data_IF_042382954868
#
_entry.id   IF_042382954868
#
_cell.length_a   1.000
_cell.length_b   1.000
_cell.length_c   1.000
_cell.angle_alpha   90.00
_cell.angle_beta   90.00
_cell.angle_gamma   90.00
#
_symmetry.space_group_name_H-M   'P 1'
#
loop_
_entity.id
_entity.type
_entity.pdbx_description
1 polymer ?
#
# COMPACT_ATOMS: atom_id res chain seq x y z
N UNK A 1 -52.75 -92.35 -61.66
CA UNK A 1 -52.20 -91.19 -61.46
C UNK A 1 -50.75 -91.12 -61.32
N UNK A 2 -49.96 -90.78 -62.28
CA UNK A 2 -48.06 -90.69 -61.68
C UNK A 2 -48.18 -89.01 -61.95
N UNK A 3 -47.53 -88.73 -60.66
CA UNK A 3 -47.20 -87.21 -60.52
C UNK A 3 -45.37 -87.23 -60.78
N UNK A 4 -44.69 -86.60 -61.70
CA UNK A 4 -43.63 -86.38 -62.11
C UNK A 4 -42.84 -86.15 -60.69
N UNK A 5 -42.03 -86.97 -60.28
CA UNK A 5 -40.62 -86.91 -59.23
C UNK A 5 -39.81 -86.13 -59.72
N UNK A 6 -39.90 -84.55 -59.52
CA UNK A 6 -38.22 -84.07 -60.40
C UNK A 6 -38.14 -82.80 -59.72
N UNK A 7 -39.09 -81.78 -58.77
CA UNK A 7 -39.04 -80.19 -58.55
C UNK A 7 -38.28 -80.19 -57.12
N UNK A 8 -37.80 -81.24 -56.20
CA UNK A 8 -36.94 -81.03 -54.85
C UNK A 8 -35.66 -81.74 -55.32
N UNK A 9 -35.29 -81.92 -56.47
CA UNK A 9 -33.53 -82.53 -56.53
C UNK A 9 -32.92 -81.66 -56.65
N UNK A 10 -33.07 -80.10 -56.91
CA UNK A 10 -31.94 -79.26 -57.60
C UNK A 10 -32.61 -78.06 -57.05
N UNK A 11 -32.66 -77.39 -55.78
CA UNK A 11 -32.12 -76.27 -55.09
C UNK A 11 -31.10 -75.73 -54.56
N UNK A 12 -30.50 -74.87 -55.01
CA UNK A 12 -29.02 -74.53 -54.83
C UNK A 12 -29.18 -74.19 -53.34
N UNK A 13 -27.73 -74.76 -52.91
CA UNK A 13 -27.60 -74.81 -51.32
C UNK A 13 -27.80 -73.09 -51.28
N UNK A 14 -28.68 -72.65 -49.55
CA UNK A 14 -29.16 -71.82 -49.27
C UNK A 14 -27.47 -71.12 -48.62
N UNK A 15 -26.99 -69.71 -48.62
CA UNK A 15 -25.85 -69.19 -48.29
C UNK A 15 -25.75 -69.79 -46.60
N UNK A 16 -24.80 -69.99 -45.90
CA UNK A 16 -24.26 -70.24 -44.63
C UNK A 16 -24.48 -69.19 -44.05
N UNK A 17 -26.01 -68.77 -43.18
CA UNK A 17 -26.11 -66.97 -42.72
C UNK A 17 -25.03 -67.24 -41.03
N UNK A 18 -24.14 -67.21 -40.61
CA UNK A 18 -23.55 -67.29 -39.41
C UNK A 18 -23.61 -66.13 -38.68
N UNK A 19 -24.85 -66.31 -37.48
CA UNK A 19 -25.04 -65.44 -36.13
C UNK A 19 -23.80 -64.95 -35.79
N UNK A 20 -23.63 -63.32 -35.30
CA UNK A 20 -22.22 -63.10 -35.06
C UNK A 20 -22.22 -62.98 -33.07
N UNK A 21 -23.44 -63.27 -33.09
CA UNK A 21 -23.59 -63.43 -31.24
C UNK A 21 -24.64 -64.30 -31.21
N UNK A 22 -24.30 -66.01 -31.51
CA UNK A 22 -25.24 -67.07 -31.38
C UNK A 22 -24.31 -68.31 -30.55
N UNK A 23 -25.12 -68.71 -29.63
CA UNK A 23 -24.57 -70.13 -29.21
C UNK A 23 -23.80 -71.41 -30.07
N UNK A 24 -22.70 -71.61 -29.46
CA UNK A 24 -21.89 -72.47 -30.24
C UNK A 24 -23.06 -73.80 -30.22
N UNK A 25 -23.36 -74.03 -32.08
CA UNK A 25 -24.19 -75.26 -32.41
C UNK A 25 -23.52 -76.45 -31.95
N UNK A 26 -24.47 -77.37 -31.22
CA UNK A 26 -23.64 -78.71 -30.46
C UNK A 26 -23.65 -79.56 -32.20
N UNK A 27 -22.59 -80.28 -31.76
CA UNK A 27 -21.99 -80.96 -33.18
C UNK A 27 -23.11 -82.42 -33.07
N UNK A 28 -23.99 -82.27 -34.07
CA UNK A 28 -24.83 -83.76 -33.90
C UNK A 28 -24.25 -84.50 -35.33
N UNK A 29 -23.84 -85.87 -35.02
CA UNK A 29 -23.21 -86.74 -36.24
C UNK A 29 -24.65 -87.40 -37.12
N UNK A 30 -24.44 -86.96 -38.48
CA UNK A 30 -26.06 -87.85 -39.05
C UNK A 30 -25.76 -89.42 -39.23
N UNK A 31 -26.91 -89.94 -38.43
CA UNK A 31 -27.24 -91.17 -38.39
C UNK A 31 -27.97 -91.59 -39.54
N UNK A 32 -27.56 -92.31 -40.50
CA UNK A 32 -27.69 -93.61 -41.21
C UNK A 32 -28.82 -93.60 -42.46
N UNK A 33 -27.83 -93.05 -43.97
CA UNK A 33 -29.02 -93.26 -45.32
C UNK A 33 -28.26 -93.52 -46.14
N UNK A 34 -27.84 -94.16 -46.77
CA UNK A 34 -26.83 -94.91 -47.88
C UNK A 34 -26.72 -93.84 -49.11
N UNK A 35 -25.73 -94.50 -49.13
CA UNK A 35 -24.76 -94.37 -50.65
C UNK A 35 -24.98 -92.65 -51.49
N UNK A 36 -23.59 -92.79 -51.62
CA UNK A 36 -22.74 -91.46 -52.44
C UNK A 36 -21.87 -90.99 -52.09
N UNK A 37 -20.77 -91.63 -52.42
CA UNK A 37 -19.07 -91.19 -51.63
C UNK A 37 -18.46 -89.29 -52.26
N UNK A 38 -18.97 -88.63 -51.30
CA UNK A 38 -19.28 -87.01 -51.04
C UNK A 38 -18.52 -86.82 -50.35
N UNK A 39 -17.09 -86.55 -50.42
CA UNK A 39 -15.89 -85.59 -49.19
C UNK A 39 -16.88 -84.47 -48.78
N UNK A 40 -17.63 -84.92 -47.38
CA UNK A 40 -18.10 -83.17 -46.32
C UNK A 40 -16.43 -82.89 -46.11
N UNK A 41 -16.12 -81.32 -46.34
CA UNK A 41 -15.11 -81.01 -45.85
C UNK A 41 -16.21 -79.80 -45.48
N UNK A 42 -16.02 -79.39 -44.12
CA UNK A 42 -16.59 -78.43 -43.43
C UNK A 42 -15.75 -76.71 -42.96
N UNK A 43 -15.54 -75.83 -43.74
CA UNK A 43 -14.32 -74.72 -43.55
C UNK A 43 -15.42 -73.66 -42.54
N UNK A 44 -14.73 -73.24 -40.80
CA UNK A 44 -14.72 -72.33 -40.02
C UNK A 44 -13.75 -71.07 -39.69
N UNK A 45 -14.13 -70.27 -39.91
CA UNK A 45 -13.08 -69.04 -39.80
C UNK A 45 -13.79 -68.31 -38.39
N UNK A 46 -13.25 -68.04 -37.23
CA UNK A 46 -13.63 -67.68 -36.59
C UNK A 46 -13.30 -65.91 -36.50
N UNK A 47 -13.48 -64.93 -36.17
CA UNK A 47 -12.76 -63.97 -36.33
C UNK A 47 -12.88 -63.39 -35.10
N UNK A 48 -11.54 -63.11 -33.96
CA UNK A 48 -11.76 -62.20 -33.10
C UNK A 48 -11.52 -60.89 -32.69
N UNK A 49 -12.47 -60.41 -32.63
CA UNK A 49 -11.90 -58.79 -32.05
C UNK A 49 -11.30 -58.73 -30.83
N UNK A 50 -10.48 -57.74 -30.67
CA UNK A 50 -9.59 -57.69 -29.17
C UNK A 50 -10.17 -56.79 -29.10
N UNK A 51 -10.61 -56.36 -27.68
CA UNK A 51 -11.23 -55.06 -26.96
C UNK A 51 -9.24 -54.22 -27.02
N UNK A 52 -9.62 -53.21 -27.47
CA UNK A 52 -8.71 -52.09 -27.10
C UNK A 52 -9.11 -50.58 -26.34
N UNK A 53 -8.38 -50.78 -24.86
CA UNK A 53 -8.39 -49.62 -24.08
C UNK A 53 -7.13 -48.65 -24.42
N UNK A 54 -8.02 -47.39 -25.07
CA UNK A 54 -7.02 -46.38 -25.59
C UNK A 54 -6.99 -45.27 -23.74
N UNK A 55 -5.87 -45.05 -23.26
CA UNK A 55 -6.37 -44.03 -21.94
C UNK A 55 -5.06 -43.11 -22.47
N UNK A 56 -5.88 -41.67 -22.27
CA UNK A 56 -5.48 -40.14 -22.74
C UNK A 56 -4.96 -39.54 -21.39
N UNK A 57 -3.89 -39.83 -21.18
CA UNK A 57 -3.61 -38.76 -19.67
C UNK A 57 -2.75 -37.24 -20.36
N UNK A 58 -3.91 -36.75 -19.08
CA UNK A 58 -3.50 -35.26 -19.56
C UNK A 58 -2.87 -34.55 -18.39
N UNK A 59 -1.75 -34.15 -18.13
CA UNK A 59 -0.71 -33.99 -16.74
C UNK A 59 -1.16 -32.56 -16.83
N UNK A 60 -1.54 -31.91 -15.74
CA UNK A 60 -1.25 -30.89 -15.50
C UNK A 60 0.07 -29.64 -15.72
N UNK A 61 -0.23 -28.46 -16.08
CA UNK A 61 0.92 -27.60 -16.06
C UNK A 61 1.73 -27.30 -14.94
N UNK A 62 2.94 -27.31 -14.51
CA UNK A 62 3.67 -26.69 -13.55
C UNK A 62 3.64 -27.91 -12.33
N UNK A 63 3.67 -28.87 -12.56
CA UNK A 63 4.76 -30.12 -11.83
C UNK A 63 6.12 -29.37 -11.29
N UNK A 64 6.71 -29.88 -9.51
CA UNK A 64 7.58 -29.99 -9.38
C UNK A 64 8.07 -30.69 -9.73
N UNK A 65 9.75 -30.39 -10.44
CA UNK A 65 10.51 -32.17 -10.87
C UNK A 65 11.39 -31.79 -9.89
N UNK A 66 11.48 -31.23 -8.93
CA UNK A 66 12.92 -30.99 -7.88
C UNK A 66 13.02 -29.96 -6.49
N UNK A 67 12.76 -30.53 -5.65
CA UNK A 67 13.03 -29.58 -4.20
C UNK A 67 14.10 -29.39 -3.73
N UNK A 68 14.82 -28.25 -3.63
CA UNK A 68 16.32 -27.96 -2.79
C UNK A 68 16.38 -26.72 -1.85
N UNK A 69 16.30 -27.50 -0.12
CA UNK A 69 16.53 -26.69 0.53
C UNK A 69 17.25 -26.84 1.59
N UNK A 70 17.78 -25.15 1.90
CA UNK A 70 18.87 -25.46 2.54
C UNK A 70 18.72 -24.50 3.90
N UNK A 71 18.82 -24.75 4.99
CA UNK A 71 17.78 -24.31 6.55
C UNK A 71 19.23 -24.40 7.63
N UNK A 72 19.49 -22.84 7.86
CA UNK A 72 20.28 -22.96 8.97
C UNK A 72 19.83 -22.26 10.26
N UNK A 73 20.21 -23.23 11.30
CA UNK A 73 19.67 -22.82 12.61
C UNK A 73 20.60 -22.28 13.58
N UNK A 74 20.40 -21.61 14.16
CA UNK A 74 21.46 -20.87 15.66
C UNK A 74 21.42 -21.39 16.28
N UNK A 75 22.77 -21.09 17.32
CA UNK A 75 23.05 -21.68 18.47
C UNK A 75 21.78 -21.81 19.40
N UNK A 76 21.42 -22.27 20.65
CA UNK A 76 20.89 -21.90 21.65
C UNK A 76 21.58 -20.88 22.71
N UNK A 77 21.06 -19.45 22.92
CA UNK A 77 21.55 -18.90 24.04
C UNK A 77 20.82 -19.12 25.12
N UNK A 78 21.63 -19.40 25.73
CA UNK A 78 21.44 -19.70 27.94
C UNK A 78 22.31 -18.75 28.54
N UNK A 79 21.07 -17.52 29.29
CA UNK A 79 22.02 -16.47 30.44
C UNK A 79 21.93 -16.98 31.07
N UNK A 80 22.87 -17.12 32.31
CA UNK A 80 23.11 -17.77 33.30
C UNK A 80 22.36 -16.89 34.55
N UNK A 81 22.39 -17.04 35.68
CA UNK A 81 21.75 -16.57 36.64
C UNK A 81 22.92 -15.15 37.21
N UNK A 82 23.73 -15.07 36.49
CA UNK A 82 24.55 -13.98 36.75
C UNK A 82 24.68 -12.99 35.66
N UNK A 83 23.82 -13.35 34.70
CA UNK A 83 23.62 -12.26 33.44
C UNK A 83 24.70 -12.88 32.53
N UNK A 84 25.46 -13.62 32.15
CA UNK A 84 26.52 -14.40 31.50
C UNK A 84 25.92 -15.04 30.38
N UNK A 85 25.46 -14.53 29.18
CA UNK A 85 25.12 -15.19 27.88
C UNK A 85 25.98 -16.38 27.50
N UNK A 86 25.79 -17.36 27.29
CA UNK A 86 26.57 -18.65 26.53
C UNK A 86 25.53 -18.86 25.51
N UNK A 87 26.64 -19.31 24.08
CA UNK A 87 26.10 -19.68 23.13
C UNK A 87 26.19 -21.21 22.82
N UNK A 88 25.56 -22.11 22.96
CA UNK A 88 25.58 -23.67 22.83
C UNK A 88 25.23 -24.14 21.42
N UNK A 89 25.81 -24.88 20.79
CA UNK A 89 25.06 -25.81 19.48
C UNK A 89 23.88 -26.78 19.90
N UNK A 90 23.39 -26.89 19.33
CA UNK A 90 22.10 -28.12 19.36
C UNK A 90 22.50 -29.29 19.51
N UNK A 91 21.93 -30.48 20.31
CA UNK A 91 22.11 -31.78 20.14
C UNK A 91 21.55 -32.06 19.13
N UNK A 92 22.79 -33.27 18.27
CA UNK A 92 22.32 -33.84 17.17
C UNK A 92 21.37 -34.49 17.26
N UNK A 93 20.31 -34.77 17.79
CA UNK A 93 18.93 -35.57 18.01
C UNK A 93 17.84 -34.20 17.98
N UNK A 94 18.07 -32.90 17.93
CA UNK A 94 17.22 -31.91 17.93
C UNK A 94 17.69 -31.86 16.40
N UNK A 95 18.89 -31.88 16.13
CA UNK A 95 19.04 -31.47 14.57
C UNK A 95 18.18 -32.55 13.33
N UNK A 96 18.16 -34.04 13.98
CA UNK A 96 17.81 -35.00 13.02
C UNK A 96 16.43 -34.77 13.44
N UNK A 97 15.73 -34.35 14.31
CA UNK A 97 14.32 -33.93 14.56
C UNK A 97 13.55 -32.69 13.64
N UNK A 98 14.76 -31.35 13.62
CA UNK A 98 14.30 -30.63 12.75
C UNK A 98 14.29 -30.81 11.29
N UNK A 99 15.52 -31.50 10.96
CA UNK A 99 15.48 -32.37 10.04
C UNK A 99 14.55 -33.01 9.05
N UNK A 100 13.98 -33.93 9.97
CA UNK A 100 12.12 -34.70 9.76
C UNK A 100 11.05 -33.61 9.27
N UNK A 101 11.27 -32.78 10.44
CA UNK A 101 10.44 -31.54 10.05
C UNK A 101 10.03 -31.07 9.04
N UNK A 102 11.33 -30.69 8.62
CA UNK A 102 11.75 -29.57 7.55
C UNK A 102 11.03 -30.51 6.07
N UNK A 103 11.72 -32.02 6.42
CA UNK A 103 11.66 -32.75 4.88
C UNK A 103 9.82 -33.11 5.16
N UNK A 104 9.11 -33.24 6.31
CA UNK A 104 8.08 -33.80 5.84
C UNK A 104 7.00 -32.11 5.48
N UNK A 105 6.99 -30.68 6.85
CA UNK A 105 6.41 -29.66 5.70
C UNK A 105 6.87 -29.13 4.49
N UNK A 106 8.03 -29.59 3.87
CA UNK A 106 7.71 -29.19 2.35
C UNK A 106 7.57 -30.09 1.33
N UNK A 107 6.82 -31.68 1.52
CA UNK A 107 6.64 -32.38 1.08
C UNK A 107 7.92 -33.09 0.68
N UNK A 108 8.86 -33.38 1.12
CA UNK A 108 10.64 -34.19 0.87
C UNK A 108 9.91 -35.45 0.05
N UNK A 109 10.65 -35.42 -1.38
CA UNK A 109 10.28 -36.60 -1.87
C UNK A 109 12.46 -37.34 -2.93
N UNK A 110 12.44 -38.43 -2.10
CA UNK A 110 13.68 -38.96 -2.97
C UNK A 110 13.43 -39.29 -3.70
N UNK A 111 12.33 -39.86 -3.95
CA UNK A 111 12.60 -40.62 -5.75
C UNK A 111 12.00 -39.11 -6.84
N UNK A 112 12.05 -38.31 -6.23
CA UNK A 112 11.56 -36.71 -7.39
C UNK A 112 12.95 -36.40 -6.93
N UNK A 113 14.30 -36.92 -6.32
CA UNK A 113 15.44 -35.48 -6.27
C UNK A 113 15.63 -35.10 -5.20
N UNK A 114 14.67 -34.63 -4.59
CA UNK A 114 14.77 -33.62 -3.40
C UNK A 114 16.03 -33.72 -2.69
N UNK A 115 16.75 -32.58 -2.18
CA UNK A 115 17.68 -32.20 -0.99
C UNK A 115 17.21 -31.47 -0.12
N UNK A 116 17.55 -31.57 1.08
CA UNK A 116 16.95 -31.07 1.85
C UNK A 116 18.57 -31.01 2.97
N UNK A 117 19.01 -30.05 3.50
CA UNK A 117 20.43 -29.93 3.89
C UNK A 117 19.52 -28.73 5.34
N UNK A 118 20.30 -29.19 6.85
CA UNK A 118 19.93 -28.39 7.88
C UNK A 118 21.38 -28.47 8.57
N UNK A 119 22.05 -26.94 8.87
CA UNK A 119 23.00 -26.62 9.52
C UNK A 119 22.99 -25.82 10.63
N UNK A 120 23.84 -26.37 11.92
CA UNK A 120 23.85 -25.35 13.03
C UNK A 120 25.24 -24.54 12.85
N UNK A 121 25.05 -23.05 12.83
CA UNK A 121 25.78 -21.85 13.16
C UNK A 121 25.97 -21.24 13.99
N UNK A 122 26.41 -20.19 14.65
CA UNK A 122 26.38 -19.76 15.55
C UNK A 122 25.85 -18.26 14.75
N UNK A 123 24.76 -17.64 15.01
CA UNK A 123 24.60 -16.35 14.51
C UNK A 123 25.20 -14.69 14.93
N UNK A 124 25.84 -14.51 14.56
CA UNK A 124 26.57 -12.98 15.18
C UNK A 124 25.08 -12.11 15.18
N UNK A 125 24.67 -11.63 16.07
CA UNK A 125 24.26 -10.90 16.71
C UNK A 125 25.08 -9.57 16.51
N UNK A 126 24.87 -8.69 15.84
CA UNK A 126 25.74 -7.33 15.70
C UNK A 126 24.82 -6.43 17.21
N UNK A 127 24.95 -6.56 18.87
CA UNK A 127 24.37 -5.63 19.68
C UNK A 127 24.19 -4.23 18.77
N UNK A 128 22.31 -4.31 18.50
CA UNK A 128 21.91 -3.53 18.10
C UNK A 128 22.36 -2.10 18.84
N UNK A 129 23.26 -1.27 18.31
CA UNK A 129 24.08 -0.24 19.14
C UNK A 129 22.62 0.76 19.82
N UNK A 130 22.14 0.56 21.20
CA UNK A 130 21.44 1.47 21.72
C UNK A 130 21.80 2.36 21.28
N UNK A 131 20.34 2.98 20.85
CA UNK A 131 20.77 4.46 20.26
C UNK A 131 21.55 5.50 20.85
N UNK A 132 22.97 6.18 20.70
CA UNK A 132 23.58 6.66 21.00
C UNK A 132 22.72 7.95 21.86
N UNK A 133 23.10 8.00 22.92
CA UNK A 133 22.09 8.68 23.65
C UNK A 133 22.25 10.41 23.07
N UNK A 134 21.64 10.86 22.14
CA UNK A 134 21.63 11.94 21.23
C UNK A 134 21.84 13.00 21.95
N UNK A 135 23.31 13.68 22.16
CA UNK A 135 23.40 14.90 23.34
C UNK A 135 22.20 15.69 22.90
N UNK A 136 21.49 16.26 24.75
CA UNK A 136 20.16 16.95 24.69
C UNK A 136 20.08 18.51 23.67
N UNK A 137 21.62 18.67 23.00
CA UNK A 137 20.93 19.86 21.75
C UNK A 137 21.21 19.22 20.70
N UNK A 138 21.43 18.49 20.32
CA UNK A 138 20.88 17.45 19.27
C UNK A 138 19.38 16.87 18.95
N UNK A 139 18.64 16.69 20.29
CA UNK A 139 17.15 16.69 20.64
C UNK A 139 16.28 17.40 19.42
N UNK A 140 15.29 16.76 18.69
CA UNK A 140 14.68 17.40 18.24
C UNK A 140 13.80 18.81 18.12
N UNK A 141 13.13 18.43 19.51
CA UNK A 141 12.29 19.19 20.39
C UNK A 141 13.47 20.47 20.76
N UNK A 142 14.67 20.61 21.20
CA UNK A 142 15.47 21.37 21.60
C UNK A 142 15.56 22.42 20.28
N UNK A 143 15.54 21.97 19.09
CA UNK A 143 16.27 22.47 18.30
C UNK A 143 15.14 23.47 17.60
N UNK A 144 13.81 22.62 17.86
CA UNK A 144 12.58 23.23 17.15
C UNK A 144 12.18 24.37 18.11
N UNK A 145 12.42 24.16 19.70
CA UNK A 145 11.76 25.08 20.36
C UNK A 145 12.90 26.31 20.45
N UNK A 146 13.68 26.15 19.75
CA UNK A 146 15.26 27.29 19.78
C UNK A 146 14.74 28.13 18.34
N UNK A 147 14.41 27.20 17.23
CA UNK A 147 13.95 28.10 16.16
C UNK A 147 12.96 28.41 16.09
N UNK A 148 11.84 28.26 16.54
CA UNK A 148 10.27 29.12 17.33
C UNK A 148 10.33 30.15 18.15
N UNK A 149 11.58 29.88 19.26
CA UNK A 149 11.50 31.03 20.04
C UNK A 149 12.74 32.26 19.35
N UNK A 150 13.63 32.02 18.76
CA UNK A 150 14.81 32.55 18.33
C UNK A 150 13.97 34.02 17.48
N UNK A 151 13.01 34.05 16.54
CA UNK A 151 12.29 35.20 15.80
C UNK A 151 11.55 35.84 17.24
N UNK A 152 10.70 35.74 17.84
CA UNK A 152 10.10 36.38 18.56
C UNK A 152 11.20 36.68 19.65
N UNK A 153 11.92 36.24 20.11
CA UNK A 153 13.07 36.54 21.33
C UNK A 153 13.72 37.89 20.58
N UNK A 154 14.23 37.16 19.29
CA UNK A 154 15.37 38.20 18.17
C UNK A 154 13.52 40.34 18.22
N UNK A 155 12.72 39.83 17.80
CA UNK A 155 11.86 40.97 17.92
C UNK A 155 11.77 41.89 19.33
N UNK A 156 11.68 41.15 20.36
CA UNK A 156 11.85 41.00 22.17
C UNK A 156 12.86 42.01 21.78
N UNK A 157 13.76 42.04 21.66
CA UNK A 157 15.14 42.23 21.89
C UNK A 157 15.17 43.75 21.20
N UNK A 158 15.11 43.71 19.80
CA UNK A 158 14.78 44.82 19.30
C UNK A 158 14.44 45.73 19.48
N UNK A 159 12.33 45.36 20.09
CA UNK A 159 11.73 46.29 20.90
C UNK A 159 12.10 47.00 22.45
N UNK A 160 13.23 46.56 22.74
CA UNK A 160 13.54 46.44 24.30
C UNK A 160 14.35 47.76 24.16
N UNK A 161 15.67 47.22 23.27
CA UNK A 161 16.93 48.75 22.11
C UNK A 161 15.95 49.75 22.15
N UNK A 162 14.57 50.16 21.87
CA UNK A 162 14.07 51.29 21.15
C UNK A 162 13.59 51.53 22.38
N UNK A 163 12.65 50.66 23.23
CA UNK A 163 12.07 51.04 24.21
C UNK A 163 13.67 52.19 25.56
N UNK A 164 14.66 51.67 25.22
CA UNK A 164 15.83 52.02 25.97
C UNK A 164 16.32 53.34 25.51
N UNK A 165 16.62 53.53 23.72
CA UNK A 165 17.47 54.16 23.36
C UNK A 165 16.55 55.56 22.99
N UNK A 166 15.03 55.16 22.27
CA UNK A 166 14.31 56.23 21.88
C UNK A 166 13.21 56.59 23.23
N UNK A 167 12.03 55.76 23.75
CA UNK A 167 11.06 55.73 24.13
C UNK A 167 11.44 56.33 25.78
N UNK A 168 12.24 55.96 26.61
CA UNK A 168 12.55 56.40 27.95
C UNK A 168 13.16 57.70 27.88
N UNK A 169 14.30 57.87 26.99
CA UNK A 169 14.55 59.60 27.25
C UNK A 169 13.64 60.58 26.92
N UNK A 170 12.81 60.13 26.12
CA UNK A 170 12.03 61.53 25.16
C UNK A 170 11.00 61.26 26.44
N UNK A 171 10.45 60.66 27.24
CA UNK A 171 9.83 60.49 28.32
C UNK A 171 10.56 60.82 29.37
N UNK A 172 11.51 60.59 29.94
CA UNK A 172 12.34 61.31 30.97
C UNK A 172 12.67 63.15 30.44
N UNK A 173 12.66 63.50 29.18
CA UNK A 173 12.87 64.24 28.90
C UNK A 173 11.55 65.55 28.96
N UNK A 174 10.40 65.13 28.79
CA UNK A 174 9.23 65.30 28.70
C UNK A 174 8.47 65.89 30.41
N UNK A 175 8.68 64.68 30.88
CA UNK A 175 8.68 64.70 32.63
C UNK A 175 9.63 65.79 32.94
N UNK A 176 11.16 65.66 32.78
CA UNK A 176 11.57 66.79 33.09
C UNK A 176 12.10 68.22 32.54
N UNK A 177 11.36 68.36 31.29
CA UNK A 177 10.70 69.53 30.62
C UNK A 177 9.83 70.62 31.77
N UNK A 178 9.50 69.90 33.13
CA UNK A 178 9.25 70.03 34.40
C UNK A 178 9.40 70.21 35.11
N UNK A 179 10.80 71.27 35.41
CA UNK A 179 10.46 72.30 36.40
C UNK A 179 11.29 74.19 36.70
N UNK A 180 10.30 74.76 36.35
CA UNK A 180 11.09 75.75 36.37
C UNK A 180 9.55 77.16 36.56
N UNK A 181 8.90 76.53 37.94
CA UNK A 181 7.88 77.55 38.41
C UNK A 181 7.38 77.76 39.60
N UNK A 182 8.71 77.01 40.63
CA UNK A 182 8.56 77.44 42.13
C UNK A 182 9.44 78.46 42.75
N UNK A 183 9.10 79.88 42.45
CA UNK A 183 9.34 80.88 43.62
C UNK A 183 9.13 82.07 43.16
N UNK A 184 7.95 82.60 43.47
CA UNK A 184 6.95 83.98 43.41
C UNK A 184 5.68 83.67 43.90
N UNK A 185 5.27 84.32 45.11
CA UNK A 185 4.66 84.77 45.85
C UNK A 185 3.28 84.91 44.95
N UNK A 186 1.78 84.72 46.27
CA UNK A 186 0.18 84.62 45.85
C UNK A 186 -0.26 85.75 44.57
N UNK A 187 -1.38 85.03 44.33
CA UNK A 187 -2.39 85.64 43.41
C UNK A 187 -2.30 85.57 41.78
N UNK A 188 -3.64 85.29 42.12
CA UNK A 188 -4.52 85.43 40.68
C UNK A 188 -4.50 84.75 39.20
N UNK A 189 -5.49 83.96 39.24
CA UNK A 189 -6.13 83.74 38.24
C UNK A 189 -6.12 82.49 37.07
N UNK A 190 -6.60 81.52 36.99
CA UNK A 190 -6.89 80.37 36.30
C UNK A 190 -7.56 80.58 34.82
N UNK A 191 -6.98 80.58 34.04
CA UNK A 191 -8.19 80.54 32.29
C UNK A 191 -8.05 78.99 31.65
N UNK A 192 -8.88 78.28 31.92
CA UNK A 192 -9.19 77.70 31.02
C UNK A 192 -9.76 77.35 30.19
N UNK A 193 -9.56 77.05 29.05
CA UNK A 193 -10.66 77.23 27.91
C UNK A 193 -10.97 75.93 27.16
N UNK A 194 -12.13 75.85 27.03
CA UNK A 194 -12.56 74.39 26.76
C UNK A 194 -13.82 74.93 25.34
N UNK A 195 -13.21 74.67 24.25
CA UNK A 195 -13.89 75.27 23.27
C UNK A 195 -15.10 75.62 22.85
N UNK A 196 -15.57 76.14 21.89
CA UNK A 196 -16.44 76.30 20.88
C UNK A 196 -16.31 77.12 19.84
N UNK A 197 -16.71 76.91 18.52
CA UNK A 197 -16.90 77.88 17.45
C UNK A 197 -16.61 78.75 16.91
N UNK A 198 -15.83 79.01 15.30
CA UNK A 198 -15.45 80.17 15.11
C UNK A 198 -16.52 81.09 14.73
N UNK A 199 -15.84 82.35 14.32
CA UNK A 199 -16.16 82.88 13.02
C UNK A 199 -15.15 83.71 12.89
N UNK A 200 -14.44 84.30 11.50
CA UNK A 200 -13.79 84.49 10.87
C UNK A 200 -13.28 86.39 10.94
N UNK A 201 -12.00 86.38 10.15
CA UNK A 201 -11.44 87.43 9.66
C UNK A 201 -10.05 87.60 10.10
N UNK A 202 -9.25 88.04 8.67
CA UNK A 202 -9.10 88.07 7.67
C UNK A 202 -7.51 88.06 7.01
N UNK A 203 -7.65 87.51 6.22
CA UNK A 203 -6.10 87.75 5.30
C UNK A 203 -5.63 86.33 4.60
N UNK A 204 -5.92 86.65 3.06
CA UNK A 204 -5.27 86.71 1.70
C UNK A 204 -5.06 85.19 1.43
N UNK A 205 -4.94 84.45 0.07
CA UNK A 205 -5.49 83.33 -0.36
C UNK A 205 -4.42 82.07 -0.64
N UNK A 206 -5.34 81.37 -0.80
CA UNK A 206 -4.31 79.69 -1.20
C UNK A 206 -4.43 78.96 -0.26
N UNK A 207 -4.94 78.24 0.62
CA UNK A 207 -4.74 76.90 1.45
C UNK A 207 -5.76 75.79 0.67
N UNK A 208 -5.03 74.41 0.39
CA UNK A 208 -5.87 73.41 -0.31
C UNK A 208 -6.35 73.10 1.46
N UNK A 209 -8.06 73.03 1.52
CA UNK A 209 -8.74 72.25 2.49
C UNK A 209 -8.23 71.06 2.95
N UNK A 210 -7.53 70.86 3.97
CA UNK A 210 -6.82 69.51 4.74
C UNK A 210 -7.64 68.65 4.64
N UNK A 211 -7.28 67.56 3.77
CA UNK A 211 -7.72 66.46 3.69
C UNK A 211 -7.94 65.61 5.24
N UNK A 212 -9.23 65.47 4.96
CA UNK A 212 -9.65 64.70 6.30
C UNK A 212 -8.87 62.78 6.03
N UNK A 213 -9.03 62.58 6.93
CA UNK A 213 -8.45 60.64 7.04
C UNK A 213 -8.67 60.09 5.64
N UNK A 214 -7.61 59.91 4.79
CA UNK A 214 -7.37 59.27 3.34
C UNK A 214 -7.90 57.91 3.68
N UNK A 215 -8.47 57.38 4.75
CA UNK A 215 -8.56 55.76 4.95
C UNK A 215 -9.97 56.02 4.45
N UNK A 216 -11.13 57.08 4.96
CA UNK A 216 -12.31 56.90 4.16
C UNK A 216 -12.72 57.46 2.51
N UNK A 217 -11.51 57.86 2.25
CA UNK A 217 -11.84 58.06 0.90
C UNK A 217 -11.61 56.82 -0.07
N UNK A 218 -10.60 56.03 0.26
CA UNK A 218 -10.34 54.53 0.02
C UNK A 218 -11.43 53.60 -0.17
N UNK A 219 -12.24 53.96 1.28
CA UNK A 219 -13.54 52.77 1.29
C UNK A 219 -14.50 53.06 0.19
N UNK A 220 -14.87 54.56 0.13
CA UNK A 220 -16.10 54.63 -0.78
C UNK A 220 -15.47 54.72 -2.12
N UNK A 221 -14.17 54.99 -2.55
CA UNK A 221 -13.28 54.51 -3.90
C UNK A 221 -13.53 53.40 -4.15
N UNK A 222 -13.51 52.22 -3.38
CA UNK A 222 -14.03 50.98 -3.11
C UNK A 222 -15.28 50.27 -3.15
N UNK A 223 -15.89 50.78 -2.46
CA UNK A 223 -17.62 51.49 -2.69
C UNK A 223 -17.74 50.80 -4.15
N UNK A 224 -17.54 52.43 -4.43
CA UNK A 224 -18.00 52.52 -5.47
C UNK A 224 -17.61 51.59 -7.05
N UNK A 225 -16.11 50.75 -6.73
CA UNK A 225 -15.54 50.49 -8.00
C UNK A 225 -16.64 48.99 -7.92
N UNK A 226 -17.01 48.53 -7.15
CA UNK A 226 -17.40 47.50 -6.63
C UNK A 226 -18.95 47.34 -7.36
N UNK A 227 -19.79 48.95 -7.03
CA UNK A 227 -20.76 49.18 -7.69
C UNK A 227 -20.87 49.23 -9.06
N UNK A 228 -20.13 49.70 -9.55
CA UNK A 228 -20.07 49.88 -11.38
C UNK A 228 -18.88 48.76 -11.35
N UNK A 229 -18.24 47.72 -11.20
CA UNK A 229 -17.78 46.63 -11.99
C UNK A 229 -17.92 45.33 -10.94
N UNK A 230 -19.40 44.84 -10.44
CA UNK A 230 -19.23 43.70 -9.40
C UNK A 230 -18.66 42.25 -9.86
N UNK A 231 -18.50 42.03 -11.69
CA UNK A 231 -17.72 40.74 -12.33
C UNK A 231 -16.42 40.87 -11.86
N UNK A 232 -15.87 41.73 -11.73
CA UNK A 232 -14.64 41.90 -11.85
C UNK A 232 -14.01 41.91 -9.98
N UNK A 233 -14.51 42.33 -9.10
CA UNK A 233 -14.30 42.03 -7.82
C UNK A 233 -14.59 40.64 -7.26
N UNK A 234 -16.03 40.13 -8.15
CA UNK A 234 -16.16 38.94 -7.43
C UNK A 234 -15.31 37.53 -8.41
N UNK A 235 -14.64 38.48 -9.61
CA UNK A 235 -13.21 37.19 -9.92
C UNK A 235 -11.85 37.35 -8.80
N UNK A 236 -11.49 38.42 -8.19
CA UNK A 236 -10.56 38.57 -7.14
C UNK A 236 -10.91 38.36 -5.47
N UNK A 237 -12.22 37.99 -5.55
CA UNK A 237 -12.66 37.23 -4.33
C UNK A 237 -12.72 36.13 -4.63
N UNK A 238 -13.13 35.30 -5.91
CA UNK A 238 -13.15 34.18 -6.09
C UNK A 238 -11.84 33.75 -5.55
N UNK A 239 -10.27 34.40 -6.43
CA UNK A 239 -9.33 33.85 -6.29
C UNK A 239 -8.54 34.15 -5.11
N UNK A 240 -8.62 34.44 -4.26
CA UNK A 240 -8.58 34.51 -2.86
C UNK A 240 -9.12 33.28 -1.83
N UNK A 241 -10.37 33.05 -2.57
CA UNK A 241 -11.14 31.88 -2.11
C UNK A 241 -10.71 30.18 -2.41
N UNK A 242 -10.38 30.76 -3.40
CA UNK A 242 -9.66 29.54 -4.17
C UNK A 242 -8.27 29.23 -4.31
N UNK A 243 -7.57 29.92 -3.45
CA UNK A 243 -5.98 30.35 -3.67
C UNK A 243 -4.80 30.27 -4.17
N UNK A 244 -5.70 30.75 -5.89
CA UNK A 244 -5.19 31.62 -7.21
C UNK A 244 -5.12 32.53 -7.10
N UNK A 245 -3.68 32.64 -7.15
CA UNK A 245 -3.36 34.21 -7.42
C UNK A 245 -3.29 34.97 -8.91
N UNK A 246 -4.16 35.75 -9.08
CA UNK A 246 -4.15 36.46 -10.77
C UNK A 246 -3.24 37.27 -10.79
#
# INVERSE_FOLDING_TARGET
AAGVPGAQSNQPPVPATAPVNGAAQTLQAAGGGSSGGGTSRREQATRFEVDKTVTVTKNAVGSVKRLSAAVVVNHRTSTDAKGKTTSAPLADKELEQLTALVQQGIGYNAARGDQVKVVNVPFRSEPVSAPEAVPLWQQPWLTDLLRSAAAPAALALVALVIVFTLVRPAVVALLAAAPAAAAAAPGAQLSEVVGDAAPAAAGNPMLPALEGPRASAKLEAARKLARDNPAAVAHIVRGWVSGEQA
#
